data_IF_815040049777
#
_entry.id   IF_815040049777
#
_cell.length_a   1.000
_cell.length_b   1.000
_cell.length_c   1.000
_cell.angle_alpha   90.00
_cell.angle_beta   90.00
_cell.angle_gamma   90.00
#
_symmetry.space_group_name_H-M   'P 1'
#
loop_
_entity.id
_entity.type
_entity.pdbx_description
1 polymer ?
#
# COMPACT_ATOMS: atom_id res chain seq x y z
N UNK A 1 39.93 -23.53 44.21
CA UNK A 1 39.34 -23.62 43.00
C UNK A 1 37.83 -23.65 42.55
N UNK A 2 37.55 -22.42 41.80
CA UNK A 2 36.84 -21.92 41.79
C UNK A 2 35.23 -22.33 40.95
N UNK A 3 33.98 -22.43 41.27
CA UNK A 3 33.01 -22.68 41.09
C UNK A 3 32.78 -21.33 41.10
N UNK A 4 32.17 -20.61 39.74
CA UNK A 4 31.46 -19.43 40.00
C UNK A 4 30.10 -20.41 39.26
N UNK A 5 29.53 -20.08 40.08
CA UNK A 5 27.55 -20.65 39.45
C UNK A 5 27.34 -19.17 39.24
N UNK A 6 27.05 -18.58 37.79
CA UNK A 6 26.62 -17.60 36.92
C UNK A 6 24.85 -17.87 37.01
N UNK A 7 24.52 -17.24 37.67
CA UNK A 7 22.58 -16.98 37.69
C UNK A 7 22.57 -16.29 36.47
N UNK A 8 22.13 -17.11 35.18
CA UNK A 8 21.45 -16.44 34.01
C UNK A 8 20.08 -15.66 34.52
N UNK A 9 20.21 -14.52 33.76
CA UNK A 9 18.75 -13.81 34.29
C UNK A 9 18.07 -14.67 33.48
N UNK A 10 17.10 -14.40 34.46
CA UNK A 10 15.28 -14.96 33.63
C UNK A 10 15.04 -14.48 32.17
N UNK A 11 15.11 -15.01 31.05
CA UNK A 11 14.89 -14.17 30.18
C UNK A 11 12.85 -13.91 29.94
N UNK A 12 13.32 -12.35 30.44
CA UNK A 12 11.94 -12.04 30.23
C UNK A 12 11.05 -12.16 29.07
N UNK A 13 10.04 -12.78 29.30
CA UNK A 13 9.16 -13.49 28.13
C UNK A 13 8.96 -12.29 27.50
N UNK A 14 8.81 -11.32 26.70
CA UNK A 14 8.30 -10.01 26.46
C UNK A 14 6.99 -10.47 25.53
N UNK A 15 5.20 -9.94 25.93
CA UNK A 15 4.37 -10.21 25.67
C UNK A 15 4.15 -10.12 23.99
N UNK A 16 4.05 -11.21 23.20
CA UNK A 16 3.69 -10.71 21.77
C UNK A 16 2.62 -10.03 21.78
N UNK A 17 1.85 -8.88 22.21
CA UNK A 17 0.81 -8.39 22.17
C UNK A 17 1.05 -6.76 22.35
N UNK A 18 1.73 -6.39 21.28
CA UNK A 18 1.04 -5.08 21.19
C UNK A 18 1.36 -4.14 19.95
N UNK A 19 1.17 -4.83 18.55
CA UNK A 19 1.36 -4.46 17.26
C UNK A 19 -0.31 -5.15 16.20
N UNK A 20 -1.38 -5.02 16.96
CA UNK A 20 -2.52 -4.85 16.33
C UNK A 20 -3.40 -3.89 16.56
N UNK A 21 -2.87 -2.40 17.37
CA UNK A 21 -3.93 -1.76 17.16
C UNK A 21 -2.77 -0.36 16.42
N UNK A 22 -3.16 -0.28 15.27
CA UNK A 22 -2.97 0.97 14.55
C UNK A 22 -3.66 0.92 13.01
N UNK A 23 -4.17 0.43 12.53
CA UNK A 23 -4.93 0.63 10.80
C UNK A 23 -5.50 1.66 11.23
N UNK A 24 -5.10 3.14 11.53
CA UNK A 24 -5.42 4.26 11.02
C UNK A 24 -5.96 4.40 10.19
N UNK A 25 -7.25 4.71 9.64
CA UNK A 25 -7.23 5.51 8.06
C UNK A 25 -6.11 6.30 7.46
N UNK A 26 -4.82 5.86 7.07
CA UNK A 26 -3.96 6.49 6.19
C UNK A 26 -4.55 7.68 5.47
N UNK A 27 -5.21 8.68 6.31
CA UNK A 27 -6.16 10.07 5.32
C UNK A 27 -4.70 10.21 4.16
N UNK A 28 -5.21 9.47 3.20
CA UNK A 28 -4.46 10.00 1.59
C UNK A 28 -4.37 10.90 1.29
N UNK A 29 -3.01 11.73 1.96
CA UNK A 29 -3.15 13.03 1.62
C UNK A 29 -2.73 13.54 0.14
N UNK A 30 -3.34 14.30 -0.93
CA UNK A 30 -3.41 14.40 -1.86
C UNK A 30 -1.54 15.40 -2.27
N UNK A 31 -1.19 14.72 -3.13
CA UNK A 31 0.54 15.50 -2.78
C UNK A 31 0.75 15.72 -4.39
N UNK A 32 1.85 17.26 -4.40
CA UNK A 32 2.21 17.31 -5.84
C UNK A 32 3.20 15.86 -6.84
N UNK A 33 3.62 15.04 -6.03
CA UNK A 33 4.10 13.89 -6.63
C UNK A 33 2.46 13.25 -7.24
N UNK A 34 1.58 13.14 -7.49
CA UNK A 34 -0.14 12.51 -7.72
C UNK A 34 -0.09 13.42 -8.79
N UNK A 35 0.11 14.58 -8.75
CA UNK A 35 -0.24 15.66 -9.56
C UNK A 35 0.92 15.39 -11.11
N UNK A 36 1.95 15.16 -10.46
CA UNK A 36 3.42 14.67 -12.02
C UNK A 36 2.45 13.30 -12.32
N UNK A 37 2.53 12.82 -11.41
CA UNK A 37 2.16 10.97 -11.80
C UNK A 37 0.73 11.68 -12.77
N UNK A 38 0.09 11.91 -12.73
CA UNK A 38 -1.43 12.19 -13.04
C UNK A 38 -0.90 12.90 -14.61
N UNK A 39 -0.07 13.96 -14.12
CA UNK A 39 -0.21 14.68 -15.77
C UNK A 39 0.94 13.65 -16.46
N UNK A 40 1.70 13.27 -16.26
CA UNK A 40 2.77 11.70 -16.80
C UNK A 40 1.84 10.81 -17.55
N UNK A 41 1.02 10.30 -17.00
CA UNK A 41 -0.29 9.61 -17.60
C UNK A 41 -0.78 9.69 -18.33
N UNK A 42 -1.75 11.10 -18.32
CA UNK A 42 -2.32 11.81 -19.19
C UNK A 42 -1.40 11.77 -20.62
N UNK A 43 -0.11 12.48 -20.52
CA UNK A 43 0.50 12.80 -21.76
C UNK A 43 0.99 11.65 -22.22
N UNK A 44 0.52 10.59 -21.94
CA UNK A 44 0.94 9.18 -22.94
C UNK A 44 0.02 8.35 -23.12
N UNK A 45 -0.96 8.08 -23.82
CA UNK A 45 -1.95 7.40 -24.86
C UNK A 45 -1.91 5.94 -23.90
N UNK A 46 -0.96 5.40 -24.04
CA UNK A 46 -0.48 3.66 -23.50
C UNK A 46 -0.99 3.75 -22.28
N UNK A 47 -0.22 4.78 -22.04
CA UNK A 47 -0.33 4.70 -19.94
C UNK A 47 -1.62 5.05 -19.16
N UNK A 48 -2.51 5.87 -20.08
CA UNK A 48 -3.75 6.79 -19.84
C UNK A 48 -4.74 5.41 -20.02
N UNK A 49 -4.42 4.64 -21.20
CA UNK A 49 -5.69 3.42 -21.56
C UNK A 49 -5.78 2.09 -20.41
N UNK A 50 -3.86 1.88 -20.16
CA UNK A 50 -3.68 0.87 -18.84
C UNK A 50 -4.14 1.52 -17.47
N UNK A 51 -4.35 3.00 -17.10
CA UNK A 51 -4.72 2.72 -16.28
C UNK A 51 -6.22 2.45 -16.14
N UNK A 52 -6.86 3.27 -17.35
CA UNK A 52 -8.34 3.34 -17.26
C UNK A 52 -8.82 2.37 -17.55
N UNK A 53 -8.03 0.47 -17.88
CA UNK A 53 -8.19 -0.48 -18.13
C UNK A 53 -8.27 -0.96 -16.20
N UNK A 54 -7.49 -0.51 -15.80
CA UNK A 54 -6.96 -1.05 -14.43
C UNK A 54 -7.77 -0.47 -13.17
N UNK A 55 -8.63 0.76 -13.58
CA UNK A 55 -9.57 1.51 -12.69
C UNK A 55 -10.87 0.92 -13.08
N UNK A 56 -11.18 -0.25 -13.83
CA UNK A 56 -12.28 -0.79 -14.41
C UNK A 56 -13.28 0.71 -15.25
N UNK A 57 -12.59 1.33 -16.06
CA UNK A 57 -13.52 2.42 -16.44
C UNK A 57 -13.84 2.03 -17.90
N UNK A 58 -12.56 1.42 -18.77
CA UNK A 58 -12.12 0.75 -20.13
C UNK A 58 -12.49 -0.71 -19.63
N UNK A 59 -13.29 -1.86 -20.22
CA UNK A 59 -12.97 -3.05 -21.19
C UNK A 59 -11.56 -3.70 -21.24
N UNK A 60 -11.44 -4.90 -21.57
CA UNK A 60 -10.49 -5.06 -22.05
C UNK A 60 -10.29 -5.27 -23.38
N UNK A 61 -10.85 -4.55 -24.81
CA UNK A 61 -11.30 -4.22 -25.79
C UNK A 61 -10.89 -2.71 -25.38
N UNK A 62 -10.71 -1.89 -24.32
CA UNK A 62 -10.48 -0.69 -24.33
C UNK A 62 -11.90 0.45 -24.56
N UNK A 63 -13.16 -0.12 -24.64
CA UNK A 63 -14.05 0.70 -25.01
C UNK A 63 -14.53 0.55 -23.33
N UNK A 64 -15.50 2.05 -22.90
CA UNK A 64 -16.25 2.33 -22.00
C UNK A 64 -16.90 1.11 -21.41
N UNK A 65 -16.68 0.38 -19.94
CA UNK A 65 -17.58 -0.81 -19.30
C UNK A 65 -18.50 -0.26 -19.49
N UNK A 66 -19.67 -1.33 -20.07
CA UNK A 66 -20.99 -1.20 -19.75
C UNK A 66 -21.76 -0.21 -18.17
N UNK A 67 -21.09 -0.69 -17.09
CA UNK A 67 -21.36 0.12 -15.94
C UNK A 67 -21.71 1.45 -16.11
N UNK A 68 -20.41 2.11 -16.43
CA UNK A 68 -20.40 3.41 -16.95
C UNK A 68 -20.63 3.90 -18.76
N UNK A 69 -21.09 2.96 -19.50
CA UNK A 69 -21.91 3.62 -21.11
C UNK A 69 -23.49 3.49 -20.46
N UNK A 70 -23.70 4.68 -20.96
CA UNK A 70 -25.14 5.20 -20.38
C UNK A 70 -26.05 4.55 -21.22
#
# INVERSE_FOLDING_TARGET
MGNKAEKRPAVRKIPKQANQAKKRDAQTVWTPAMDNKAKSIAADKQKSVAFLKRAGILNEQGQLAKEYAD
#
